data_IF_221007279044
#
_entry.id   IF_221007279044
#
_cell.length_a   1.000
_cell.length_b   1.000
_cell.length_c   1.000
_cell.angle_alpha   90.00
_cell.angle_beta   90.00
_cell.angle_gamma   90.00
#
_symmetry.space_group_name_H-M   'P 1'
#
loop_
_entity.id
_entity.type
_entity.pdbx_description
1 polymer ?
#
# COMPACT_ATOMS: atom_id res chain seq x y z
N UNK A 1 -8.65 -13.93 8.24
CA UNK A 1 -8.98 -12.77 8.05
C UNK A 1 -10.23 -12.58 8.46
N UNK A 2 -10.44 -11.13 9.29
CA UNK A 2 -12.05 -10.77 9.45
C UNK A 2 -12.50 -10.21 8.43
N UNK A 3 -13.77 -10.67 8.20
CA UNK A 3 -14.43 -9.41 7.32
C UNK A 3 -14.19 -8.14 7.05
N UNK A 4 -14.38 -7.45 7.50
CA UNK A 4 -13.85 -6.00 7.57
C UNK A 4 -12.39 -5.95 6.90
N UNK A 5 -11.49 -6.68 7.22
CA UNK A 5 -10.06 -6.67 6.85
C UNK A 5 -10.22 -7.46 4.78
N UNK A 6 -11.09 -8.29 4.52
CA UNK A 6 -11.21 -8.84 3.82
C UNK A 6 -12.20 -7.94 2.89
N UNK A 7 -12.75 -6.86 2.74
CA UNK A 7 -13.47 -5.89 2.15
C UNK A 7 -12.24 -4.78 1.77
N UNK A 8 -11.91 -4.20 2.71
CA UNK A 8 -10.71 -3.73 2.35
C UNK A 8 -9.60 -4.21 1.58
N UNK A 9 -8.88 -5.16 1.82
CA UNK A 9 -8.24 -5.96 0.27
C UNK A 9 -8.96 -5.85 -0.73
N UNK A 10 -10.37 -6.14 -0.74
CA UNK A 10 -11.13 -6.53 -2.49
C UNK A 10 -11.04 -4.56 -2.68
N UNK A 11 -11.26 -3.54 -1.53
CA UNK A 11 -11.42 -2.62 -2.24
C UNK A 11 -10.08 -2.02 -2.91
N UNK A 12 -9.09 -2.35 -2.43
CA UNK A 12 -7.59 -2.14 -2.82
C UNK A 12 -7.17 -3.18 -4.15
N UNK A 13 -7.09 -4.20 -3.69
CA UNK A 13 -7.56 -4.74 -5.41
C UNK A 13 -7.81 -3.89 -6.67
N UNK A 14 -9.39 -3.86 -6.26
CA UNK A 14 -10.29 -3.18 -7.46
C UNK A 14 -9.26 -1.81 -7.48
N UNK A 15 -8.77 -0.84 -6.63
CA UNK A 15 -8.03 0.46 -7.20
C UNK A 15 -6.98 -0.19 -7.73
N UNK A 16 -5.88 -1.20 -7.76
CA UNK A 16 -5.32 -1.76 -8.17
C UNK A 16 -5.90 -1.79 -10.08
N UNK A 17 -6.57 -2.72 -9.81
CA UNK A 17 -7.12 -3.49 -11.28
C UNK A 17 -7.89 -2.04 -12.02
N UNK A 18 -8.00 -1.29 -11.67
CA UNK A 18 -8.95 0.29 -11.98
C UNK A 18 -7.72 1.15 -12.81
N UNK A 19 -6.19 0.96 -12.08
CA UNK A 19 -4.72 1.49 -12.13
C UNK A 19 -3.95 0.46 -13.60
N UNK A 20 -4.83 -0.08 -14.03
CA UNK A 20 -4.14 -1.44 -15.02
C UNK A 20 -2.94 -2.58 -13.98
N UNK A 21 -3.00 -2.82 -12.66
CA UNK A 21 -2.32 -3.74 -11.90
C UNK A 21 -3.02 -4.91 -12.50
N UNK A 22 -2.18 -6.22 -11.88
CA UNK A 22 -2.95 -7.11 -11.47
C UNK A 22 -4.27 -7.19 -10.24
N UNK A 23 -5.54 -7.70 -10.86
CA UNK A 23 -6.56 -8.18 -10.06
C UNK A 23 -6.48 -8.60 -8.60
N UNK A 24 -5.70 -9.68 -8.60
CA UNK A 24 -5.14 -10.49 -7.63
C UNK A 24 -4.23 -9.55 -6.53
N UNK A 25 -3.80 -8.75 -6.77
CA UNK A 25 -2.75 -7.97 -6.03
C UNK A 25 -2.92 -6.62 -5.22
N UNK A 26 -2.69 -6.30 -4.32
CA UNK A 26 -2.79 -4.84 -4.17
C UNK A 26 -1.87 -3.95 -4.40
N UNK A 27 -2.38 -2.92 -4.54
CA UNK A 27 -1.25 -1.70 -4.80
C UNK A 27 -0.32 -1.22 -3.99
N UNK A 28 -0.42 -1.45 -2.26
CA UNK A 28 0.77 -1.59 -1.77
C UNK A 28 2.40 -3.09 -2.12
N UNK A 29 1.67 -4.37 -2.62
CA UNK A 29 1.94 -4.73 -3.00
C UNK A 29 2.90 -4.64 -4.26
N UNK A 30 1.98 -4.33 -5.13
CA UNK A 30 2.55 -3.78 -5.90
C UNK A 30 3.60 -2.70 -6.03
N UNK A 31 3.25 -1.29 -5.40
CA UNK A 31 4.45 -0.66 -5.35
C UNK A 31 5.64 -1.03 -4.59
N UNK A 32 4.93 -1.93 -3.88
CA UNK A 32 6.57 -2.31 -2.98
C UNK A 32 7.32 -3.31 -4.06
N UNK A 33 6.83 -4.21 -5.03
CA UNK A 33 7.70 -4.58 -5.61
C UNK A 33 8.27 -3.83 -6.67
N UNK A 34 7.42 -2.75 -7.54
CA UNK A 34 8.63 -2.21 -8.42
C UNK A 34 9.08 -1.04 -7.82
N UNK A 35 9.26 -0.77 -6.76
CA UNK A 35 9.67 0.28 -5.83
C UNK A 35 11.08 -0.61 -5.10
N UNK A 36 11.41 -1.63 -4.75
CA UNK A 36 12.44 -2.30 -4.39
C UNK A 36 13.02 -3.45 -5.11
N UNK A 37 12.13 -4.61 -5.86
CA UNK A 37 12.54 -5.37 -6.58
C UNK A 37 12.35 -5.79 -7.81
N UNK A 38 11.28 -5.15 -8.79
CA UNK A 38 11.86 -4.88 -10.33
C UNK A 38 12.86 -3.60 -10.85
N UNK A 39 13.47 -4.25 -11.82
CA UNK A 39 14.13 -3.03 -12.52
C UNK A 39 13.88 -2.31 -13.82
N UNK A 40 13.32 -0.82 -13.32
CA UNK A 40 11.93 -0.31 -14.39
C UNK A 40 12.59 0.96 -14.20
N UNK A 41 12.57 1.83 -15.05
CA UNK A 41 13.19 3.13 -15.86
C UNK A 41 12.76 4.27 -14.36
N UNK A 42 11.04 4.45 -14.21
CA UNK A 42 10.35 5.01 -13.69
C UNK A 42 10.33 4.21 -12.11
N UNK A 43 11.63 3.80 -11.48
CA UNK A 43 11.70 2.86 -9.95
C UNK A 43 11.55 4.53 -9.46
N UNK A 44 11.65 6.04 -9.10
CA UNK A 44 11.75 7.17 -8.61
C UNK A 44 9.83 7.56 -8.67
N UNK A 45 9.72 6.80 -9.34
CA UNK A 45 7.55 7.26 -9.24
C UNK A 45 7.58 5.68 -8.02
N UNK A 46 7.25 4.99 -8.34
CA UNK A 46 7.07 4.21 -7.50
C UNK A 46 7.71 4.00 -6.25
N UNK A 47 9.06 4.73 -5.85
CA UNK A 47 9.61 5.11 -4.29
C UNK A 47 8.98 5.86 -3.64
N UNK A 48 8.51 7.14 -4.62
CA UNK A 48 7.62 7.98 -4.42
C UNK A 48 6.24 7.26 -4.05
N UNK A 49 5.85 6.77 -4.36
CA UNK A 49 4.34 5.93 -4.20
C UNK A 49 4.71 5.32 -2.77
N UNK A 50 5.35 4.27 -2.47
CA UNK A 50 5.54 3.50 -1.52
C UNK A 50 5.97 4.57 -0.29
N UNK A 51 6.61 5.73 -0.29
CA UNK A 51 6.64 6.59 0.58
C UNK A 51 6.11 7.15 1.55
N UNK A 52 4.72 7.09 0.57
CA UNK A 52 3.45 8.02 0.96
C UNK A 52 2.43 7.00 1.32
N UNK A 53 2.44 5.82 0.76
CA UNK A 53 1.87 4.44 1.80
C UNK A 53 2.17 4.05 2.93
N UNK A 54 3.71 4.22 2.84
CA UNK A 54 4.15 3.66 4.57
C UNK A 54 3.89 4.97 5.16
N UNK A 55 4.20 6.30 4.87
CA UNK A 55 3.57 7.16 6.04
C UNK A 55 2.23 7.33 6.28
N UNK A 56 1.68 6.74 5.21
CA UNK A 56 0.16 6.68 5.58
C UNK A 56 -0.05 5.54 6.95
N UNK A 57 0.13 4.54 6.86
CA UNK A 57 0.38 3.42 7.06
C UNK A 57 1.31 2.87 8.53
N UNK A 58 2.18 4.03 8.16
CA UNK A 58 3.31 3.40 9.70
C UNK A 58 2.89 3.68 11.21
N UNK A 59 1.93 4.42 11.57
CA UNK A 59 1.52 4.28 12.95
C UNK A 59 0.98 2.79 13.57
N UNK A 60 0.08 2.29 12.28
CA UNK A 60 -0.13 0.88 12.36
C UNK A 60 0.30 0.09 12.02
N UNK A 61 1.25 -0.09 11.26
CA UNK A 61 1.77 -1.15 10.84
C UNK A 61 3.44 -1.28 10.54
N UNK A 62 4.31 0.10 10.93
CA UNK A 62 5.64 0.33 11.17
C UNK A 62 6.05 0.75 9.90
N UNK A 63 7.29 -0.05 9.72
CA UNK A 63 8.01 0.11 8.41
C UNK A 63 7.75 -0.69 7.19
N UNK A 64 8.02 -0.37 6.25
CA UNK A 64 8.42 -0.84 4.60
C UNK A 64 7.07 -1.73 4.46
N UNK A 65 5.57 -1.26 5.11
CA UNK A 65 3.96 -1.46 4.38
C UNK A 65 4.27 -2.04 3.34
N UNK A 66 4.26 -1.60 2.30
CA UNK A 66 4.36 -1.87 0.79
C UNK A 66 5.30 -3.20 0.34
N UNK A 67 6.41 -3.21 0.89
CA UNK A 67 7.61 -3.86 0.56
C UNK A 67 7.07 -5.42 1.33
N UNK A 68 6.65 -5.83 2.36
CA UNK A 68 5.93 -6.58 3.64
C UNK A 68 4.92 -6.93 2.57
N UNK A 69 3.86 -6.14 1.91
CA UNK A 69 2.89 -6.42 1.36
C UNK A 69 3.27 -7.18 0.22
N UNK A 70 4.15 -6.87 -0.21
CA UNK A 70 4.58 -7.60 -1.67
C UNK A 70 5.17 -8.88 -1.55
N UNK A 71 5.85 -9.19 -0.10
CA UNK A 71 6.91 -10.47 0.77
C UNK A 71 5.52 -11.51 0.37
N UNK A 72 4.35 -10.82 1.24
CA UNK A 72 3.10 -11.61 1.86
C UNK A 72 2.59 -12.56 0.51
N UNK A 73 2.67 -11.41 -0.33
CA UNK A 73 1.62 -11.69 -1.94
C UNK A 73 2.77 -11.80 -3.30
N UNK A 74 3.53 -12.36 -2.51
CA UNK A 74 4.67 -12.65 -3.99
C UNK A 74 4.95 -13.72 -5.24
N UNK A 75 3.65 -14.24 -4.98
CA UNK A 75 3.37 -15.42 -6.18
C UNK A 75 2.67 -14.89 -7.50
N UNK A 76 2.05 -13.51 -6.44
CA UNK A 76 1.22 -12.59 -7.90
C UNK A 76 2.38 -12.39 -8.75
N UNK A 77 2.03 -11.78 -10.10
CA UNK A 77 2.60 -10.96 -11.18
C UNK A 77 2.23 -9.56 -11.01
N UNK A 78 2.79 -8.76 -10.66
CA UNK A 78 2.89 -7.26 -10.60
C UNK A 78 2.92 -6.74 -11.93
N UNK A 79 1.70 -6.14 -12.56
CA UNK A 79 2.15 -5.31 -14.03
C UNK A 79 2.37 -3.81 -13.46
N UNK A 80 3.18 -3.21 -14.40
CA UNK A 80 3.72 -1.69 -14.17
C UNK A 80 2.42 -0.99 -14.69
N UNK A 81 1.63 -1.14 -16.06
CA UNK A 81 0.31 -0.43 -16.46
C UNK A 81 0.98 0.68 -17.63
N UNK A 82 0.58 1.19 -18.52
CA UNK A 82 0.80 2.72 -19.13
C UNK A 82 0.99 3.98 -18.28
N UNK A 83 1.29 4.66 -18.74
CA UNK A 83 1.80 5.60 -18.49
C UNK A 83 0.57 6.68 -17.53
N UNK A 84 -0.40 6.33 -18.85
CA UNK A 84 -1.66 6.86 -18.24
C UNK A 84 -2.05 6.29 -16.92
N UNK A 85 -1.77 4.89 -16.92
CA UNK A 85 -2.51 4.14 -15.70
C UNK A 85 -1.38 4.39 -14.52
N UNK A 86 -0.68 4.67 -14.51
CA UNK A 86 0.23 4.84 -13.72
C UNK A 86 -0.07 6.86 -13.13
N UNK A 87 -0.14 7.83 -14.41
CA UNK A 87 -1.02 8.78 -13.63
C UNK A 87 -2.24 8.37 -12.38
N UNK A 88 -3.30 7.52 -13.33
CA UNK A 88 -4.56 7.77 -12.41
C UNK A 88 -4.14 6.50 -10.88
N UNK A 89 -2.88 5.43 -11.30
CA UNK A 89 -2.62 5.01 -9.65
C UNK A 89 -2.21 6.42 -8.71
N UNK A 90 -1.26 7.16 -9.46
CA UNK A 90 -1.33 8.55 -8.50
C UNK A 90 -1.63 9.18 -7.85
N UNK A 91 -3.00 8.90 -8.34
CA UNK A 91 -4.44 9.76 -8.24
C UNK A 91 -5.26 9.30 -6.66
N UNK A 92 -5.27 8.31 -7.15
CA UNK A 92 -5.70 6.93 -5.94
C UNK A 92 -5.11 7.05 -4.75
N UNK A 93 -3.95 7.14 -5.22
CA UNK A 93 -2.77 7.05 -3.89
C UNK A 93 -3.02 8.03 -3.17
N UNK A 94 -3.20 9.65 -4.08
CA UNK A 94 -3.05 10.53 -3.42
C UNK A 94 -4.21 10.60 -2.93
N UNK A 95 -5.42 10.59 -3.17
CA UNK A 95 -6.90 11.07 -2.88
C UNK A 95 -6.92 10.28 -1.75
N UNK A 96 -6.51 8.88 -1.69
CA UNK A 96 -6.75 7.70 -0.12
C UNK A 96 -5.98 8.22 0.59
N UNK A 97 -4.62 8.43 0.22
CA UNK A 97 -3.46 8.57 1.43
C UNK A 97 -3.88 9.49 2.44
N UNK A 98 -4.08 10.50 1.60
CA UNK A 98 -4.45 11.80 2.54
C UNK A 98 -4.87 12.21 3.29
N UNK A 99 -6.53 11.56 3.77
CA UNK A 99 -7.69 11.58 4.77
C UNK A 99 -6.75 10.13 5.45
N UNK A 100 -6.61 9.01 5.00
CA UNK A 100 -5.61 7.83 6.03
C UNK A 100 -4.90 8.05 6.46
N UNK A 101 -4.08 9.10 6.23
CA UNK A 101 -2.95 9.31 7.14
C UNK A 101 -3.34 10.21 8.40
N UNK A 102 -4.54 10.99 8.06
CA UNK A 102 -5.26 12.06 9.69
C UNK A 102 -5.80 10.82 9.81
N UNK A 103 -6.52 9.96 9.61
CA UNK A 103 -7.69 9.28 10.39
C UNK A 103 -6.40 8.30 11.14
N UNK A 104 -5.41 7.43 10.32
CA UNK A 104 -4.46 6.40 10.95
C UNK A 104 -3.58 7.35 12.42
N UNK A 105 -3.21 8.37 12.07
CA UNK A 105 -2.80 9.04 13.52
C UNK A 105 -3.91 9.73 14.60
N UNK A 106 -5.03 9.89 13.90
CA UNK A 106 -6.54 10.04 15.15
C UNK A 106 -6.41 8.60 15.99
N UNK A 107 -6.72 7.40 14.72
CA UNK A 107 -6.90 6.28 15.24
C UNK A 107 -6.17 6.08 16.50
N UNK A 108 -4.72 5.87 16.11
CA UNK A 108 -3.47 5.54 17.52
C UNK A 108 -3.61 6.36 18.35
N UNK A 109 -4.01 8.04 18.60
CA UNK A 109 -4.06 8.71 19.79
C UNK A 109 -5.32 8.45 20.15
N UNK A 110 -6.67 8.03 19.77
CA UNK A 110 -7.70 7.44 20.67
C UNK A 110 -7.72 6.12 20.97
N UNK A 111 -6.72 4.86 20.26
CA UNK A 111 -6.72 4.10 20.63
C UNK A 111 -5.02 3.79 20.82
N UNK A 112 -4.41 4.12 21.51
CA UNK A 112 -2.85 3.84 21.70
C UNK A 112 -2.78 2.40 21.32
N UNK A 113 -3.70 1.77 22.03
CA UNK A 113 -3.32 0.04 22.28
C UNK A 113 -3.20 -0.42 20.37
N UNK A 114 -3.85 0.24 19.24
CA UNK A 114 -3.75 -0.50 18.48
C UNK A 114 -2.25 0.50 17.17
N UNK A 115 -1.51 1.26 17.95
CA UNK A 115 0.20 1.38 17.62
C UNK A 115 0.53 0.03 17.21
N UNK A 116 1.44 0.40 16.09
CA UNK A 116 2.49 -0.37 16.08
C UNK A 116 3.74 -0.53 17.08
N UNK A 117 3.84 -1.49 17.68
CA UNK A 117 4.45 -1.65 18.93
C UNK A 117 5.80 -3.20 17.90
N UNK A 118 6.69 -2.18 17.11
CA UNK A 118 7.06 -3.70 16.64
C UNK A 118 7.99 -4.56 18.22
N UNK A 119 7.58 -5.85 17.17
CA UNK A 119 8.02 -7.23 17.73
C UNK A 119 8.13 -7.11 19.04
N UNK A 120 6.96 -6.59 19.66
CA UNK A 120 6.70 -7.03 21.23
C UNK A 120 5.75 -6.59 22.04
N UNK A 121 4.32 -7.78 21.62
CA UNK A 121 3.22 -7.81 22.91
C UNK A 121 3.49 -9.31 23.12
N UNK A 122 3.45 -9.39 24.58
CA UNK A 122 3.24 -11.12 25.21
C UNK A 122 3.05 -11.89 24.83
#
# INVERSE_FOLDING_TARGET
MSWIGGVLVAIDQLGNAIAGGNPDSTISARTGYFARVSETPVRPYWELMESIIDFTFYPLDGRDHCYRAYLADSQERNEEGSDLMRGMLGLIILFTCLPLALLTRFYVLVFPSARFEGVNKP
#
